data_IF_200872379844
#
_entry.id   IF_200872379844
#
_cell.length_a   1.000
_cell.length_b   1.000
_cell.length_c   1.000
_cell.angle_alpha   90.00
_cell.angle_beta   90.00
_cell.angle_gamma   90.00
#
_symmetry.space_group_name_H-M   'P 1'
#
loop_
_entity.id
_entity.type
_entity.pdbx_description
1 polymer ?
#
# COMPACT_ATOMS: atom_id res chain seq x y z
N UNK A 1 -41.54 59.10 -2.27
CA UNK A 1 -41.98 58.03 -1.96
C UNK A 1 -41.19 56.87 -1.90
N UNK A 2 -41.19 56.51 0.04
CA UNK A 2 -40.27 55.43 0.04
C UNK A 2 -41.15 54.45 -0.10
N UNK A 3 -40.83 52.46 -0.81
CA UNK A 3 -41.69 51.63 -0.72
C UNK A 3 -39.58 50.93 -0.66
N UNK A 4 -39.89 50.22 1.09
CA UNK A 4 -39.34 49.22 1.57
C UNK A 4 -39.74 48.20 0.95
N UNK A 5 -38.71 47.11 0.24
CA UNK A 5 -38.78 45.68 0.10
C UNK A 5 -37.71 45.03 1.03
N UNK A 6 -38.65 44.34 1.80
CA UNK A 6 -37.67 43.63 3.05
C UNK A 6 -37.32 42.26 2.51
N UNK A 7 -36.30 42.10 2.20
CA UNK A 7 -35.78 40.35 2.44
C UNK A 7 -36.12 39.37 2.11
N UNK A 8 -34.68 37.98 1.31
CA UNK A 8 -34.88 37.25 1.56
C UNK A 8 -33.21 36.94 1.07
N UNK A 9 -32.52 36.36 2.67
CA UNK A 9 -31.67 35.83 2.72
C UNK A 9 -31.66 34.22 2.74
N UNK A 10 -31.22 34.09 1.65
CA UNK A 10 -31.01 32.12 1.38
C UNK A 10 -29.96 31.12 2.21
N UNK A 11 -30.35 31.19 3.16
CA UNK A 11 -29.23 30.17 3.92
C UNK A 11 -28.97 28.72 3.24
N UNK A 12 -28.10 29.10 2.42
CA UNK A 12 -27.55 27.33 2.04
C UNK A 12 -26.97 27.13 3.36
N UNK A 13 -27.74 25.64 3.56
CA UNK A 13 -27.44 24.58 4.32
C UNK A 13 -26.06 23.63 3.51
N UNK A 14 -25.60 23.80 3.45
CA UNK A 14 -24.11 22.50 2.97
C UNK A 14 -24.68 21.40 3.67
N UNK A 15 -25.18 20.54 3.62
CA UNK A 15 -25.33 18.46 3.80
C UNK A 15 -23.90 18.38 3.46
N UNK A 16 -23.08 18.65 4.54
CA UNK A 16 -21.66 17.70 4.99
C UNK A 16 -22.01 16.31 4.68
N UNK A 17 -22.13 15.67 3.55
CA UNK A 17 -21.84 14.03 3.60
C UNK A 17 -20.85 13.70 4.31
N UNK A 18 -20.64 13.29 5.80
CA UNK A 18 -20.07 12.21 6.22
C UNK A 18 -19.88 10.72 5.72
N UNK A 19 -18.78 10.30 4.81
CA UNK A 19 -18.87 9.32 4.51
C UNK A 19 -18.72 8.32 5.90
N UNK A 20 -19.54 7.42 6.53
CA UNK A 20 -19.43 6.21 7.23
C UNK A 20 -18.63 5.44 6.47
N UNK A 21 -17.52 5.28 7.21
CA UNK A 21 -16.34 3.80 6.85
C UNK A 21 -17.36 2.79 7.11
N UNK A 22 -17.79 2.05 6.09
CA UNK A 22 -18.22 1.01 6.14
C UNK A 22 -17.44 0.03 6.96
N UNK A 23 -17.50 -0.85 7.47
CA UNK A 23 -17.13 -2.11 8.29
C UNK A 23 -16.75 -3.22 7.23
N UNK A 24 -15.57 -3.65 7.52
CA UNK A 24 -15.03 -4.53 6.43
C UNK A 24 -15.58 -5.97 6.87
N UNK A 25 -16.59 -6.02 6.72
CA UNK A 25 -16.95 -7.73 6.91
C UNK A 25 -16.14 -8.73 6.95
N UNK A 26 -15.01 -8.79 6.18
CA UNK A 26 -14.04 -9.69 5.97
C UNK A 26 -12.53 -9.29 6.56
N UNK A 27 -13.15 -8.17 7.14
CA UNK A 27 -11.65 -8.26 8.50
C UNK A 27 -11.45 -9.35 9.56
N UNK A 28 -11.90 -10.16 10.06
CA UNK A 28 -11.85 -11.09 11.26
C UNK A 28 -11.13 -12.19 9.80
N UNK A 29 -11.51 -12.29 8.92
CA UNK A 29 -10.71 -13.53 8.04
C UNK A 29 -9.59 -12.88 7.11
N UNK A 30 -9.19 -12.10 7.25
CA UNK A 30 -8.17 -11.08 6.63
C UNK A 30 -6.73 -10.83 7.92
N UNK A 31 -7.42 -10.90 9.01
CA UNK A 31 -6.57 -10.90 10.28
C UNK A 31 -6.39 -12.43 10.52
N UNK A 32 -7.12 -13.42 10.19
CA UNK A 32 -6.68 -14.98 10.58
C UNK A 32 -5.98 -15.04 9.26
N UNK A 33 -6.10 -14.54 8.13
CA UNK A 33 -5.00 -15.05 6.99
C UNK A 33 -3.37 -14.46 7.53
N UNK A 34 -3.38 -13.45 7.83
CA UNK A 34 -2.34 -11.98 8.30
C UNK A 34 -1.42 -13.18 9.51
N UNK A 35 -2.30 -13.55 10.74
CA UNK A 35 -1.55 -14.58 11.83
C UNK A 35 -1.46 -15.73 11.29
N UNK A 36 -1.58 -16.48 10.25
CA UNK A 36 -1.47 -17.98 9.54
C UNK A 36 -0.29 -17.77 9.21
N UNK A 37 -0.29 -16.98 8.22
CA UNK A 37 0.38 -16.38 6.63
C UNK A 37 1.32 -15.86 6.67
N UNK A 38 0.85 -14.67 6.62
CA UNK A 38 1.61 -13.19 5.87
C UNK A 38 2.49 -12.68 7.39
N UNK A 39 1.97 -13.05 8.54
CA UNK A 39 2.53 -12.38 9.53
C UNK A 39 4.66 -13.25 9.75
N UNK A 40 4.82 -14.66 9.68
CA UNK A 40 5.87 -14.70 9.36
C UNK A 40 7.01 -14.34 8.41
N UNK A 41 6.49 -13.96 7.12
CA UNK A 41 7.18 -13.05 6.33
C UNK A 41 8.27 -11.94 6.78
N UNK A 42 6.98 -10.97 7.75
CA UNK A 42 7.97 -9.85 8.14
C UNK A 42 9.33 -10.17 9.07
N UNK A 43 9.73 -11.12 9.64
CA UNK A 43 10.62 -11.50 10.12
C UNK A 43 11.85 -12.15 9.00
N UNK A 44 11.07 -12.73 8.22
CA UNK A 44 12.16 -12.83 6.62
C UNK A 44 13.24 -12.70 6.76
N UNK A 45 14.89 -12.89 6.65
CA UNK A 45 16.17 -12.29 6.37
C UNK A 45 16.03 -11.32 4.71
N UNK A 46 15.28 -12.25 3.84
CA UNK A 46 15.53 -11.99 2.66
C UNK A 46 14.29 -10.36 2.88
N UNK A 47 13.26 -10.54 3.30
CA UNK A 47 12.32 -8.96 3.76
C UNK A 47 13.64 -8.06 4.35
N UNK A 48 13.75 -8.58 5.47
CA UNK A 48 14.69 -7.73 6.51
C UNK A 48 16.04 -6.92 5.99
N UNK A 49 16.88 -7.71 5.17
CA UNK A 49 18.27 -7.42 4.09
C UNK A 49 17.49 -6.38 2.98
N UNK A 50 16.75 -6.64 2.33
CA UNK A 50 16.66 -6.07 1.16
C UNK A 50 16.14 -4.18 1.38
N UNK A 51 15.59 -4.62 2.60
CA UNK A 51 14.82 -3.39 3.37
C UNK A 51 16.18 -2.92 3.62
N UNK A 52 16.84 -2.93 4.45
CA UNK A 52 17.97 -2.42 5.44
C UNK A 52 18.77 -1.91 3.76
N UNK A 53 19.31 -2.40 2.72
CA UNK A 53 19.90 -2.45 1.78
C UNK A 53 19.08 -1.04 1.04
N UNK A 54 17.89 -1.27 0.54
CA UNK A 54 17.17 -0.16 0.21
C UNK A 54 17.06 1.24 0.73
N UNK A 55 16.96 1.41 2.24
CA UNK A 55 17.26 2.29 2.95
C UNK A 55 18.52 2.99 3.33
N UNK A 56 19.90 2.36 3.00
CA UNK A 56 20.53 2.73 3.06
C UNK A 56 21.15 3.61 1.99
N UNK A 57 20.26 3.11 0.60
CA UNK A 57 20.46 3.93 -0.67
C UNK A 57 19.13 5.22 -0.53
N UNK A 58 18.59 5.21 0.16
CA UNK A 58 16.81 5.84 0.04
C UNK A 58 17.22 6.94 0.88
N UNK A 59 17.77 6.87 2.25
CA UNK A 59 17.81 7.91 3.55
C UNK A 59 18.58 9.09 3.04
N UNK A 60 19.16 9.62 2.06
CA UNK A 60 19.58 10.90 2.00
C UNK A 60 18.10 11.25 0.61
N UNK A 61 17.36 10.80 -0.26
CA UNK A 61 16.79 11.31 -1.11
C UNK A 61 15.86 12.36 -0.22
N UNK A 62 15.86 13.50 -1.32
CA UNK A 62 14.62 14.65 -0.62
C UNK A 62 13.24 14.18 -1.60
N UNK A 63 12.48 15.16 -1.70
CA UNK A 63 11.09 15.18 -2.47
C UNK A 63 11.25 15.30 -3.72
N UNK A 64 12.23 15.97 -4.24
CA UNK A 64 12.64 16.71 -5.88
C UNK A 64 12.89 14.89 -6.43
N UNK A 65 14.28 14.04 -5.77
CA UNK A 65 14.45 12.61 -6.20
C UNK A 65 13.44 11.76 -6.19
N UNK A 66 12.51 12.10 -5.10
CA UNK A 66 11.35 10.79 -4.93
C UNK A 66 10.41 11.11 -6.11
N UNK A 67 10.00 12.45 -6.24
CA UNK A 67 8.91 12.78 -7.51
C UNK A 67 9.35 12.52 -8.97
N UNK A 68 10.96 12.60 -8.93
CA UNK A 68 11.37 12.52 -10.16
C UNK A 68 11.62 10.78 -10.69
N UNK A 69 11.89 9.81 -9.15
CA UNK A 69 11.84 8.15 -9.42
C UNK A 69 10.19 7.97 -10.03
N UNK A 70 9.02 8.43 -8.80
CA UNK A 70 8.01 8.43 -9.25
C UNK A 70 7.47 8.92 -10.37
N UNK A 71 7.66 10.00 -11.23
CA UNK A 71 7.37 10.20 -12.82
C UNK A 71 8.08 8.92 -13.32
N UNK A 72 8.81 8.58 -13.16
CA UNK A 72 9.93 7.88 -13.94
C UNK A 72 9.10 6.30 -13.85
N UNK A 73 9.02 5.78 -12.90
CA UNK A 73 8.23 4.44 -12.60
C UNK A 73 6.75 4.43 -12.83
N UNK A 74 6.38 5.65 -13.07
CA UNK A 74 4.41 5.79 -13.71
C UNK A 74 4.58 5.52 -15.25
N UNK A 75 5.62 6.32 -15.76
CA UNK A 75 5.52 6.43 -17.39
C UNK A 75 6.57 5.07 -17.58
N UNK A 76 7.34 4.37 -17.08
CA UNK A 76 7.62 2.75 -17.59
C UNK A 76 6.17 2.05 -17.13
N UNK A 77 5.98 1.94 -16.01
CA UNK A 77 4.57 0.67 -15.65
C UNK A 77 3.68 1.18 -16.91
N UNK A 78 3.11 2.45 -17.33
CA UNK A 78 2.40 2.73 -18.31
C UNK A 78 2.90 2.14 -19.71
N UNK A 79 3.90 1.95 -20.15
CA UNK A 79 4.91 1.32 -20.81
C UNK A 79 4.88 -0.19 -20.91
N UNK A 80 4.41 -0.95 -19.94
CA UNK A 80 5.32 -2.09 -19.99
C UNK A 80 6.42 -2.38 -18.79
N UNK A 81 7.14 -1.60 -19.00
CA UNK A 81 8.59 -1.95 -18.18
C UNK A 81 9.44 -0.88 -18.76
N UNK A 82 10.40 -0.90 -17.91
CA UNK A 82 11.68 0.29 -18.17
C UNK A 82 12.30 0.04 -16.85
N UNK A 83 13.64 0.84 -16.83
CA UNK A 83 15.03 0.37 -16.37
C UNK A 83 14.72 0.26 -14.96
N UNK A 84 13.54 1.63 -14.10
CA UNK A 84 13.59 1.32 -12.44
C UNK A 84 12.75 0.65 -12.40
N UNK A 85 11.58 -0.03 -13.12
CA UNK A 85 10.15 -1.52 -12.91
C UNK A 85 11.28 -2.51 -13.11
N UNK A 86 12.00 -2.19 -14.00
CA UNK A 86 12.63 -4.31 -14.37
C UNK A 86 13.36 -4.01 -13.33
N UNK A 87 14.32 -3.07 -12.48
CA UNK A 87 15.43 -3.35 -11.55
C UNK A 87 14.65 -4.05 -10.22
N UNK A 88 13.44 -3.43 -10.14
CA UNK A 88 12.91 -3.89 -9.02
C UNK A 88 12.06 -5.41 -9.10
N UNK A 89 11.29 -5.20 -10.09
CA UNK A 89 10.50 -6.42 -10.94
C UNK A 89 11.62 -7.96 -10.83
N UNK A 90 12.92 -7.59 -11.01
CA UNK A 90 13.81 -8.37 -11.45
C UNK A 90 14.91 -8.59 -10.20
N UNK A 91 14.77 -7.84 -9.20
CA UNK A 91 15.57 -8.14 -7.69
C UNK A 91 14.96 -9.64 -7.13
N UNK A 92 15.82 -10.38 -6.16
CA UNK A 92 15.75 -11.21 -5.74
C UNK A 92 14.24 -11.30 -4.55
N UNK A 93 14.11 -10.53 -4.19
CA UNK A 93 12.98 -10.24 -3.28
C UNK A 93 11.66 -10.31 -4.44
N UNK A 94 11.70 -9.43 -5.08
CA UNK A 94 10.28 -9.42 -6.04
C UNK A 94 10.29 -10.82 -6.36
N UNK A 95 11.41 -11.87 -6.59
CA UNK A 95 11.17 -13.16 -6.96
C UNK A 95 10.60 -13.56 -5.49
N UNK A 96 10.72 -13.32 -4.53
CA UNK A 96 10.14 -14.52 -3.27
C UNK A 96 8.70 -13.61 -3.72
N UNK A 97 8.63 -12.49 -3.44
CA UNK A 97 7.25 -12.59 -3.57
C UNK A 97 5.96 -13.02 -4.49
N UNK A 98 6.80 -12.80 -5.58
CA UNK A 98 6.02 -13.79 -6.85
C UNK A 98 5.73 -15.34 -6.44
N UNK A 99 6.61 -15.37 -6.01
CA UNK A 99 6.77 -17.11 -5.05
C UNK A 99 5.46 -17.44 -4.00
N UNK A 100 5.64 -16.60 -2.90
CA UNK A 100 4.53 -16.49 -2.07
C UNK A 100 3.18 -16.05 -2.71
N UNK A 101 2.78 -14.95 -3.69
CA UNK A 101 1.77 -15.06 -4.63
C UNK A 101 0.95 -15.80 -5.31
N UNK A 102 1.82 -17.24 -5.76
CA UNK A 102 1.69 -18.32 -5.78
C UNK A 102 1.62 -19.35 -5.39
N UNK A 103 2.30 -19.52 -4.11
CA UNK A 103 1.84 -20.52 -3.13
C UNK A 103 0.66 -20.27 -2.90
N UNK A 104 0.14 -18.88 -2.69
CA UNK A 104 -1.14 -18.47 -1.92
C UNK A 104 -2.39 -18.95 -3.11
N UNK A 105 -2.54 -19.96 -3.76
CA UNK A 105 -3.23 -20.28 -4.44
C UNK A 105 -4.45 -19.66 -5.34
N UNK A 106 -4.39 -18.10 -5.48
CA UNK A 106 -4.80 -17.16 -5.96
C UNK A 106 -5.55 -16.30 -4.69
N UNK A 107 -5.49 -16.44 -3.44
CA UNK A 107 -5.80 -15.82 -2.41
C UNK A 107 -5.45 -14.11 -2.45
N UNK A 108 -3.77 -14.21 -2.94
CA UNK A 108 -3.57 -12.85 -3.25
C UNK A 108 -3.37 -12.32 -4.39
N UNK A 109 -3.64 -11.64 -4.39
CA UNK A 109 -3.98 -10.74 -5.80
C UNK A 109 -2.51 -9.76 -6.00
N UNK A 110 -2.10 -9.15 -5.18
CA UNK A 110 -0.43 -8.96 -5.47
C UNK A 110 0.11 -8.59 -3.83
N UNK A 111 1.51 -8.51 -4.05
CA UNK A 111 2.22 -8.37 -2.51
C UNK A 111 3.46 -7.54 -3.08
N UNK A 112 3.44 -6.31 -1.95
CA UNK A 112 4.69 -5.17 -2.43
C UNK A 112 4.78 -4.57 -1.02
N UNK A 113 6.54 -4.48 -1.18
CA UNK A 113 7.05 -4.15 0.22
C UNK A 113 7.61 -2.72 -0.23
N UNK A 114 7.34 -1.86 1.05
CA UNK A 114 8.05 -0.47 0.84
C UNK A 114 9.39 -0.20 1.87
N UNK A 115 9.96 0.85 1.63
CA UNK A 115 11.40 1.01 2.56
C UNK A 115 10.57 2.51 3.79
N UNK A 116 11.33 3.03 4.61
CA UNK A 116 11.55 3.70 5.20
C UNK A 116 10.65 4.76 4.58
N UNK A 117 10.75 5.81 3.71
CA UNK A 117 10.16 6.70 2.82
C UNK A 117 9.26 6.37 1.57
N UNK A 118 8.49 5.23 1.90
CA UNK A 118 7.55 4.45 1.30
C UNK A 118 7.96 4.13 -0.05
N UNK A 119 9.30 4.01 -0.42
CA UNK A 119 9.27 3.70 -1.92
C UNK A 119 9.08 1.83 -2.08
N UNK A 120 9.29 1.26 -3.03
CA UNK A 120 8.87 -0.15 -3.02
C UNK A 120 10.06 -0.77 -3.66
N UNK A 121 10.49 -1.51 -3.11
CA UNK A 121 11.59 -2.28 -2.01
C UNK A 121 11.18 -4.11 -3.39
N UNK A 122 10.49 -4.65 -3.54
CA UNK A 122 10.15 -5.53 -4.07
C UNK A 122 8.80 -5.69 -4.13
N UNK A 123 8.15 -6.29 -5.44
CA UNK A 123 6.64 -6.42 -6.11
C UNK A 123 6.85 -7.65 -6.63
N UNK A 124 5.49 -8.24 -6.10
CA UNK A 124 4.66 -9.85 -7.66
C UNK A 124 4.15 -8.90 -8.68
N UNK A 125 3.80 -7.63 -8.32
CA UNK A 125 3.01 -7.47 -9.44
C UNK A 125 3.45 -5.62 -9.42
N UNK A 126 3.20 -4.97 -10.94
CA UNK A 126 3.58 -3.97 -11.22
C UNK A 126 2.92 -2.80 -10.20
N UNK A 127 3.44 -1.71 -9.42
CA UNK A 127 2.37 -1.02 -8.60
C UNK A 127 2.13 0.28 -9.69
N UNK A 128 0.75 1.06 -9.52
CA UNK A 128 0.63 2.21 -10.34
C UNK A 128 1.75 3.32 -10.23
N UNK A 129 2.42 3.62 -9.11
CA UNK A 129 3.45 3.95 -8.83
C UNK A 129 4.44 3.53 -7.97
N UNK A 130 5.67 4.69 -7.68
CA UNK A 130 6.99 3.96 -7.46
C UNK A 130 7.09 4.54 -5.69
N UNK A 131 6.45 6.02 -5.23
CA UNK A 131 6.08 6.23 -3.74
C UNK A 131 4.95 5.81 -3.44
N UNK A 132 4.72 5.31 -2.43
CA UNK A 132 3.77 4.71 -1.30
C UNK A 132 3.51 5.93 -0.03
N UNK A 133 4.34 6.46 0.34
CA UNK A 133 4.72 6.97 1.52
C UNK A 133 3.45 7.80 2.19
N UNK A 134 2.61 8.56 0.80
CA UNK A 134 1.62 9.23 1.18
C UNK A 134 0.17 8.57 1.28
N UNK A 135 0.53 6.72 0.90
CA UNK A 135 -0.38 6.38 1.31
C UNK A 135 -1.02 5.83 2.41
N UNK A 136 -2.07 5.63 2.93
CA UNK A 136 -3.08 4.85 4.11
C UNK A 136 -1.94 3.42 4.52
N UNK A 137 -1.44 2.84 3.64
CA UNK A 137 -0.96 1.40 3.82
C UNK A 137 0.45 1.78 4.55
N UNK A 138 1.23 2.81 4.21
CA UNK A 138 1.98 3.32 4.68
C UNK A 138 2.29 4.00 5.91
N UNK A 139 1.69 4.93 6.28
CA UNK A 139 1.13 5.78 7.10
C UNK A 139 1.14 5.55 8.45
N UNK A 140 -0.35 4.19 8.11
CA UNK A 140 -1.10 3.39 9.34
C UNK A 140 -0.19 2.36 9.72
N UNK A 141 1.08 1.79 8.63
CA UNK A 141 1.95 0.69 9.43
C UNK A 141 2.87 1.43 9.96
N UNK A 142 4.30 1.22 9.20
CA UNK A 142 5.64 2.15 9.33
C UNK A 142 5.38 3.38 9.90
N UNK A 143 4.28 4.33 9.70
CA UNK A 143 4.12 5.71 10.44
C UNK A 143 3.56 5.46 12.02
N UNK A 144 2.97 4.24 11.90
CA UNK A 144 2.01 3.95 13.29
C UNK A 144 3.13 3.54 14.43
N UNK A 145 3.83 2.75 14.15
CA UNK A 145 4.93 2.03 14.59
C UNK A 145 5.01 0.52 14.69
N UNK A 146 6.07 -0.18 15.63
CA UNK A 146 6.65 -1.38 15.36
C UNK A 146 5.97 -2.79 14.97
N UNK A 147 4.58 -2.76 15.63
CA UNK A 147 3.50 -4.61 15.28
C UNK A 147 2.49 -3.55 14.45
N UNK A 148 2.38 -2.66 14.36
CA UNK A 148 1.08 -1.89 13.63
C UNK A 148 0.41 -3.03 12.28
N UNK A 149 -1.12 -3.29 11.78
CA UNK A 149 -1.39 -3.72 11.37
C UNK A 149 -2.56 -2.95 10.94
N UNK A 150 -2.65 -2.85 9.31
CA UNK A 150 -3.59 -2.07 8.89
C UNK A 150 -4.08 -2.68 7.41
N UNK A 151 -6.01 -2.85 8.05
CA UNK A 151 -6.59 -3.62 6.97
C UNK A 151 -7.38 -2.45 6.35
N UNK A 152 -7.28 -2.43 5.39
CA UNK A 152 -8.07 -1.61 4.31
C UNK A 152 -9.82 -1.90 4.05
N UNK A 153 -10.11 -1.15 3.27
CA UNK A 153 -12.13 -1.48 3.06
C UNK A 153 -11.65 -2.54 1.76
N UNK A 154 -13.14 -3.10 1.60
CA UNK A 154 -13.16 -4.04 0.40
C UNK A 154 -13.16 -2.91 -0.90
N UNK A 155 -12.44 -3.02 -2.06
CA UNK A 155 -12.83 -2.65 -3.26
C UNK A 155 -13.11 -3.37 -4.56
N UNK A 156 -14.00 -3.21 -5.12
CA UNK A 156 -13.64 -4.11 -6.86
C UNK A 156 -12.43 -3.65 -7.42
N UNK A 157 -11.30 -4.34 -7.38
CA UNK A 157 -10.16 -4.26 -8.26
C UNK A 157 -10.92 -4.64 -9.88
N UNK A 158 -10.75 -3.42 -10.44
CA UNK A 158 -11.32 -3.92 -12.28
C UNK A 158 -10.12 -4.91 -12.50
N UNK A 159 -8.50 -4.57 -12.50
CA UNK A 159 -7.16 -5.43 -13.06
C UNK A 159 -7.25 -7.12 -12.80
N UNK A 160 -8.03 -7.31 -11.42
CA UNK A 160 -8.18 -8.89 -10.94
C UNK A 160 -9.54 -9.00 -11.70
N UNK A 161 -10.39 -8.53 -11.59
CA UNK A 161 -11.87 -8.70 -11.84
C UNK A 161 -12.53 -9.43 -10.51
N UNK A 162 -11.76 -8.75 -9.17
CA UNK A 162 -12.00 -9.58 -7.86
C UNK A 162 -12.48 -8.40 -6.38
N UNK A 163 -13.12 -8.97 -5.96
CA UNK A 163 -13.27 -8.06 -4.39
C UNK A 163 -12.08 -8.10 -3.80
N UNK A 164 -11.32 -7.16 -3.44
CA UNK A 164 -10.04 -7.25 -2.76
C UNK A 164 -10.04 -6.41 -1.61
N UNK A 165 -9.22 -6.58 -0.32
CA UNK A 165 -8.98 -5.32 0.59
C UNK A 165 -7.47 -5.71 0.95
N UNK A 166 -6.86 -4.48 1.30
CA UNK A 166 -5.16 -4.59 0.98
C UNK A 166 -5.34 -4.79 3.07
N UNK A 167 -4.17 -5.47 3.11
CA UNK A 167 -3.84 -6.12 4.64
C UNK A 167 -2.24 -5.37 4.33
N UNK A 168 -1.95 -4.47 5.26
CA UNK A 168 -0.44 -3.80 5.26
C UNK A 168 0.13 -4.00 6.84
N UNK A 169 1.30 -4.59 7.04
CA UNK A 169 1.61 -4.31 8.34
C UNK A 169 3.04 -3.99 8.14
N UNK A 170 4.12 -3.26 9.17
CA UNK A 170 4.93 -2.43 9.54
C UNK A 170 5.69 -3.83 9.93
N UNK A 171 7.49 -3.83 9.16
CA UNK A 171 8.54 -5.07 9.02
C UNK A 171 9.39 -4.21 9.99
N UNK A 172 9.71 -4.62 11.04
CA UNK A 172 10.92 -3.81 12.10
C UNK A 172 11.58 -4.88 12.03
N UNK A 173 13.14 -4.03 12.64
CA UNK A 173 14.09 -5.29 12.37
C UNK A 173 14.80 -4.58 14.46
N UNK A 174 15.25 -5.58 15.16
CA UNK A 174 15.31 -5.75 16.49
C UNK A 174 14.36 -4.58 17.42
N UNK A 175 12.92 -4.17 16.55
CA UNK A 175 12.02 -3.71 17.08
C UNK A 175 11.27 -2.35 16.58
N UNK A 176 12.37 -2.07 15.42
CA UNK A 176 12.69 -0.44 15.11
C UNK A 176 11.93 -0.55 13.69
N UNK A 177 10.97 0.04 13.50
CA UNK A 177 10.37 -0.27 12.13
C UNK A 177 11.69 0.32 11.14
N UNK A 178 11.53 -0.50 10.27
CA UNK A 178 11.93 -0.38 8.96
C UNK A 178 12.06 0.08 7.63
N UNK A 179 10.39 -0.69 7.58
CA UNK A 179 9.21 -0.96 5.96
C UNK A 179 7.90 -1.16 6.48
N UNK A 180 7.49 -1.54 5.11
CA UNK A 180 6.01 -1.87 5.47
C UNK A 180 5.82 -2.97 4.01
N UNK A 181 5.03 -3.82 4.71
CA UNK A 181 4.30 -4.79 3.61
C UNK A 181 3.04 -4.73 3.45
N UNK A 182 2.72 -4.83 2.27
CA UNK A 182 1.54 -4.94 1.67
C UNK A 182 0.77 -6.18 0.86
N UNK A 183 -0.23 -6.27 1.06
CA UNK A 183 -0.54 -7.72 0.50
C UNK A 183 -2.32 -7.34 -0.38
N UNK A 184 -2.70 -6.90 -1.12
CA UNK A 184 -4.01 -7.16 -1.74
C UNK A 184 -4.28 -8.90 -1.10
N UNK A 185 -5.45 -8.81 -0.97
CA UNK A 185 -6.12 -10.03 -0.32
C UNK A 185 -7.42 -10.23 -1.26
N UNK A 186 -7.70 -11.33 -2.00
CA UNK A 186 -9.00 -11.66 -2.67
C UNK A 186 -10.23 -11.82 -1.75
N UNK A 187 -10.46 -11.36 -1.22
CA UNK A 187 -11.82 -12.05 -0.42
C UNK A 187 -13.03 -13.06 -0.23
N UNK A 188 -13.00 -12.95 -2.07
CA UNK A 188 -13.97 -14.34 -2.22
C UNK A 188 -13.14 -15.38 -2.04
N UNK A 189 -11.91 -15.98 -1.92
CA UNK A 189 -10.66 -16.92 -2.12
C UNK A 189 -10.73 -17.31 -0.57
N UNK A 190 -10.95 -16.53 0.17
CA UNK A 190 -10.50 -16.52 1.79
C UNK A 190 -10.78 -17.48 2.59
#
# INVERSE_FOLDING_TARGET
MRIFVKTLTLFAVLFAFTATAKANDFEPQIKAFYDSTVKAWLSDPAVIEAIKAQNAETSGYDAGKIDTLDKQWRAEAKAGGGDLVNKVAGNSLSGWLKQKKEEAGGKIAEIFVMDAKGLNVGMSDTTSDYMQGDEGKHQKTYGAGADAVFIDEVEFDESSGAFQSQLSATISDGGSPIGAITVGVNVEKL
#
